data_IF_525891411680
#
_entry.id   IF_525891411680
#
_cell.length_a   1.000
_cell.length_b   1.000
_cell.length_c   1.000
_cell.angle_alpha   90.00
_cell.angle_beta   90.00
_cell.angle_gamma   90.00
#
_symmetry.space_group_name_H-M   'P 1'
#
loop_
_entity.id
_entity.type
_entity.pdbx_description
1 polymer ?
#
# COMPACT_ATOMS: atom_id res chain seq x y z
N UNK A 1 -3.17 -44.73 22.75
CA UNK A 1 -4.26 -44.24 21.81
C UNK A 1 -3.42 -43.12 21.06
N UNK A 2 -3.77 -43.14 19.65
CA UNK A 2 -2.98 -42.68 18.72
C UNK A 2 -3.09 -41.38 18.57
N UNK A 3 -1.91 -40.71 18.49
CA UNK A 3 -1.43 -39.67 17.58
C UNK A 3 -1.25 -39.69 16.68
N UNK A 4 -1.93 -39.51 15.47
CA UNK A 4 -1.74 -39.18 14.02
C UNK A 4 -1.32 -38.19 13.71
N UNK A 5 -0.03 -37.83 14.25
CA UNK A 5 0.95 -36.89 13.16
C UNK A 5 0.56 -37.39 11.84
N UNK A 6 -0.29 -36.98 10.73
CA UNK A 6 -0.45 -36.80 9.53
C UNK A 6 1.07 -35.22 9.64
N UNK A 7 2.37 -35.74 9.48
CA UNK A 7 3.29 -35.39 8.71
C UNK A 7 3.06 -35.56 7.46
N UNK A 8 2.66 -35.04 6.48
CA UNK A 8 2.38 -34.74 5.12
C UNK A 8 3.49 -34.65 4.39
N UNK A 9 4.01 -35.91 3.94
CA UNK A 9 5.24 -36.27 2.61
C UNK A 9 4.96 -35.94 1.58
N UNK A 10 5.32 -34.53 1.00
CA UNK A 10 5.34 -34.03 -0.20
C UNK A 10 6.58 -34.39 -0.74
N UNK A 11 6.83 -35.64 -0.81
CA UNK A 11 8.36 -36.23 -1.33
C UNK A 11 7.54 -37.64 -1.90
N UNK A 12 6.18 -37.70 -1.80
CA UNK A 12 5.33 -38.81 -2.93
C UNK A 12 5.08 -38.17 -4.20
N UNK A 13 5.52 -39.52 -5.19
CA UNK A 13 4.84 -39.20 -6.44
C UNK A 13 3.90 -38.64 -6.66
N UNK A 14 3.22 -38.03 -7.11
CA UNK A 14 1.63 -37.74 -7.55
C UNK A 14 0.86 -36.95 -6.55
N UNK A 15 1.59 -36.83 -5.42
CA UNK A 15 0.80 -35.65 -4.06
C UNK A 15 0.38 -33.80 -5.20
N UNK A 16 -1.07 -33.61 -5.35
CA UNK A 16 -1.48 -32.25 -5.68
C UNK A 16 -1.03 -31.17 -4.55
N UNK A 17 0.35 -30.37 -5.16
CA UNK A 17 0.66 -29.19 -4.36
C UNK A 17 -0.76 -28.22 -3.55
N UNK A 18 -0.49 -28.48 -2.45
CA UNK A 18 -1.83 -27.54 -1.63
C UNK A 18 -2.05 -26.26 -2.22
N UNK A 19 -3.24 -25.72 -2.35
CA UNK A 19 -3.54 -24.52 -2.88
C UNK A 19 -2.87 -23.54 -2.42
N UNK A 20 -2.33 -22.95 -2.55
CA UNK A 20 -1.62 -21.73 -2.11
C UNK A 20 -2.41 -20.46 -1.48
N UNK A 21 -3.67 -20.08 -1.50
CA UNK A 21 -4.17 -19.51 -1.41
C UNK A 21 -4.40 -20.24 0.53
N UNK A 22 -4.64 -21.49 0.18
CA UNK A 22 -5.54 -22.12 1.59
C UNK A 22 -3.95 -22.74 2.39
N UNK A 23 -3.03 -22.48 1.67
CA UNK A 23 -1.57 -22.55 2.67
C UNK A 23 -1.51 -21.23 2.96
N UNK A 24 -1.63 -20.40 2.37
CA UNK A 24 -1.72 -18.51 3.46
C UNK A 24 -2.41 -18.60 4.33
N UNK A 25 -4.04 -18.87 4.03
CA UNK A 25 -4.86 -19.00 5.15
C UNK A 25 -4.16 -19.79 6.51
N UNK A 26 -4.11 -21.04 6.29
CA UNK A 26 -3.69 -21.42 7.40
C UNK A 26 -2.84 -20.88 7.95
N UNK A 27 -1.65 -20.68 7.25
CA UNK A 27 -0.38 -19.83 8.39
C UNK A 27 -0.52 -18.74 9.04
N UNK A 28 -1.93 -18.02 8.62
CA UNK A 28 -2.28 -16.60 9.16
C UNK A 28 -2.77 -17.03 10.29
N UNK A 29 -3.75 -18.17 10.38
CA UNK A 29 -4.92 -18.85 10.95
C UNK A 29 -3.65 -18.98 12.43
N UNK A 30 -2.37 -19.98 11.87
CA UNK A 30 -1.76 -20.54 13.30
C UNK A 30 -1.17 -19.70 13.65
N UNK A 31 -0.66 -18.55 12.83
CA UNK A 31 -0.22 -17.14 13.42
C UNK A 31 -0.88 -16.38 14.41
N UNK A 32 -1.91 -16.24 13.93
CA UNK A 32 -3.25 -16.30 15.15
C UNK A 32 -3.14 -16.28 16.30
N UNK A 33 -3.28 -18.06 16.48
CA UNK A 33 -3.38 -18.66 17.19
C UNK A 33 -2.42 -18.39 18.67
N UNK A 34 -0.89 -18.84 17.79
CA UNK A 34 0.18 -18.52 18.64
C UNK A 34 0.38 -17.17 19.04
N UNK A 35 0.04 -16.01 18.29
CA UNK A 35 -0.05 -14.75 19.08
C UNK A 35 -0.90 -14.21 20.34
N UNK A 36 -1.76 -15.29 20.24
CA UNK A 36 -3.05 -15.26 21.47
C UNK A 36 -2.70 -16.11 22.54
N UNK A 37 -1.96 -17.10 22.49
CA UNK A 37 -1.26 -17.93 23.34
C UNK A 37 -0.33 -16.88 24.02
N UNK A 38 0.59 -16.38 23.34
CA UNK A 38 1.90 -15.80 23.75
C UNK A 38 1.37 -14.73 24.60
N UNK A 39 0.05 -13.69 24.22
CA UNK A 39 -0.31 -12.92 24.58
C UNK A 39 -0.96 -13.46 26.42
N UNK A 40 -1.61 -14.06 26.18
CA UNK A 40 -2.36 -15.03 27.60
C UNK A 40 -1.21 -15.13 28.15
N UNK A 41 -0.15 -15.65 28.01
CA UNK A 41 1.24 -16.19 28.93
C UNK A 41 2.06 -14.76 29.31
N UNK A 42 1.77 -13.79 28.33
CA UNK A 42 3.00 -12.92 29.18
C UNK A 42 1.41 -11.95 30.11
N UNK A 43 0.42 -12.37 30.10
CA UNK A 43 -0.80 -11.35 30.99
C UNK A 43 -0.56 -12.16 32.03
N UNK A 44 -0.83 -13.40 32.15
CA UNK A 44 -1.22 -14.39 33.33
C UNK A 44 0.44 -14.66 33.94
N UNK A 45 1.32 -14.86 33.40
CA UNK A 45 2.58 -14.91 34.24
C UNK A 45 3.34 -13.74 34.69
N UNK A 46 3.11 -12.39 34.36
CA UNK A 46 3.85 -11.69 34.66
C UNK A 46 5.41 -11.24 34.16
N UNK A 47 5.44 -11.60 32.51
CA UNK A 47 6.66 -11.97 32.30
C UNK A 47 7.53 -10.71 32.14
N UNK A 48 8.79 -10.60 33.00
CA UNK A 48 9.37 -9.37 33.08
C UNK A 48 10.73 -9.57 30.69
N UNK A 49 10.51 -10.55 30.59
CA UNK A 49 11.15 -10.71 29.37
C UNK A 49 10.76 -9.97 28.15
N UNK A 50 10.84 -8.63 28.27
CA UNK A 50 10.70 -7.68 26.76
C UNK A 50 10.36 -8.17 25.32
N UNK A 51 11.54 -9.50 25.08
CA UNK A 51 11.32 -10.17 23.95
C UNK A 51 9.80 -10.57 23.22
N UNK A 52 8.88 -11.31 24.22
CA UNK A 52 7.76 -11.89 24.29
C UNK A 52 6.84 -10.35 23.63
N UNK A 53 6.83 -9.15 24.60
CA UNK A 53 6.45 -8.43 24.48
C UNK A 53 6.46 -7.10 23.20
N UNK A 54 8.02 -7.33 22.99
CA UNK A 54 8.42 -6.33 21.41
C UNK A 54 7.49 -7.25 20.45
N UNK A 55 7.22 -8.45 20.44
CA UNK A 55 6.85 -9.58 19.21
C UNK A 55 5.45 -9.17 19.45
N UNK A 56 4.76 -9.36 20.38
CA UNK A 56 3.38 -8.77 20.29
C UNK A 56 2.88 -7.56 19.86
N UNK A 57 3.74 -6.54 20.23
CA UNK A 57 3.14 -5.31 19.46
C UNK A 57 3.67 -4.97 18.30
N UNK A 58 4.94 -5.88 18.07
CA UNK A 58 4.87 -5.63 16.41
C UNK A 58 4.00 -5.88 15.43
N UNK A 59 3.64 -7.22 15.98
CA UNK A 59 2.58 -7.99 15.34
C UNK A 59 1.23 -7.20 15.61
N UNK A 60 0.88 -6.78 16.55
CA UNK A 60 -0.16 -5.69 16.57
C UNK A 60 -0.39 -4.26 15.48
N UNK A 61 0.70 -3.84 15.99
CA UNK A 61 1.17 -2.92 14.23
C UNK A 61 1.21 -3.15 13.36
N UNK A 62 1.70 -4.40 12.86
CA UNK A 62 1.47 -4.79 11.35
C UNK A 62 0.08 -5.24 10.97
N UNK A 63 -0.61 -5.59 11.76
CA UNK A 63 -1.96 -6.21 11.61
C UNK A 63 -3.39 -4.71 11.68
N UNK A 64 -3.12 -3.63 12.21
CA UNK A 64 -3.22 -2.27 12.70
C UNK A 64 -4.67 -2.34 13.93
N UNK A 65 -4.13 -3.64 14.80
CA UNK A 65 -4.65 -4.20 16.00
C UNK A 65 -4.23 -2.55 17.01
N UNK A 66 -4.59 -1.45 17.10
CA UNK A 66 -4.49 -0.39 17.84
C UNK A 66 -4.45 -0.46 19.41
N UNK A 67 -5.89 -1.06 19.61
CA UNK A 67 -6.62 -1.16 20.88
C UNK A 67 -5.82 -2.57 21.50
N UNK A 68 -5.67 -3.42 20.93
CA UNK A 68 -4.45 -4.14 21.58
C UNK A 68 -3.29 -4.02 21.78
N UNK A 69 -2.59 -3.15 21.15
CA UNK A 69 -1.53 -2.57 21.25
C UNK A 69 -1.48 -1.22 22.46
N UNK A 70 -2.08 -0.47 22.86
CA UNK A 70 -2.72 0.39 23.78
C UNK A 70 -2.69 -0.80 25.05
N UNK A 71 -3.54 -1.65 25.27
CA UNK A 71 -3.28 -3.07 25.98
C UNK A 71 -2.21 -3.47 26.72
N UNK A 72 -1.78 -3.98 25.57
CA UNK A 72 -0.15 -4.20 25.85
C UNK A 72 0.55 -3.03 26.42
N UNK A 73 0.46 -2.36 25.98
CA UNK A 73 1.50 -1.27 26.77
C UNK A 73 1.29 -0.64 28.28
N UNK A 74 0.22 -0.57 28.54
CA UNK A 74 -0.38 -0.26 30.09
C UNK A 74 0.25 -1.10 30.65
N UNK A 75 -0.26 -2.68 30.32
CA UNK A 75 0.39 -4.03 31.09
C UNK A 75 1.64 -4.34 31.38
N UNK A 76 2.26 -4.05 30.36
CA UNK A 76 3.97 -3.84 30.45
C UNK A 76 4.69 -3.08 31.17
N UNK A 77 4.06 -1.73 30.99
CA UNK A 77 4.43 -0.37 31.90
C UNK A 77 4.11 -0.61 33.48
N UNK A 78 3.14 -1.45 33.89
CA UNK A 78 2.49 -1.59 34.76
C UNK A 78 3.28 -3.10 35.28
N UNK A 79 4.29 -3.75 34.78
CA UNK A 79 4.89 -4.71 35.46
C UNK A 79 6.54 -4.30 35.34
N UNK A 80 6.77 -3.77 34.73
CA UNK A 80 8.39 -3.48 34.56
C UNK A 80 8.35 -2.01 34.80
N UNK A 81 7.45 -0.85 34.97
CA UNK A 81 7.25 0.62 35.39
C UNK A 81 8.20 1.08 33.37
N UNK A 82 8.64 0.42 32.75
CA UNK A 82 9.07 1.30 31.63
C UNK A 82 8.22 1.01 30.54
N UNK A 83 7.72 2.01 29.71
CA UNK A 83 6.94 2.05 28.38
C UNK A 83 7.88 1.39 27.36
N UNK A 84 6.71 0.42 26.97
CA UNK A 84 7.27 -0.69 25.45
C UNK A 84 7.72 -0.37 24.30
N UNK A 85 6.16 1.07 24.43
CA UNK A 85 6.67 1.60 22.82
C UNK A 85 7.80 2.89 23.16
N UNK A 86 8.02 3.18 24.02
CA UNK A 86 9.68 4.23 23.78
C UNK A 86 11.08 3.27 23.64
N UNK A 87 11.23 1.85 24.11
CA UNK A 87 11.84 0.91 23.69
C UNK A 87 11.79 1.01 22.26
N UNK A 88 10.89 0.32 22.08
CA UNK A 88 10.14 0.18 20.18
C UNK A 88 10.98 0.95 19.52
N UNK A 89 10.07 2.08 19.95
CA UNK A 89 10.53 3.90 19.31
C UNK A 89 11.84 4.10 18.96
N UNK A 90 12.82 3.80 19.92
CA UNK A 90 14.46 3.83 20.29
C UNK A 90 14.60 2.73 19.60
N UNK A 91 14.47 1.48 19.08
CA UNK A 91 15.08 0.84 18.34
C UNK A 91 14.80 0.06 17.02
N UNK A 92 13.38 0.07 16.72
CA UNK A 92 12.80 0.71 15.42
C UNK A 92 12.62 2.39 14.91
N UNK A 93 13.20 2.88 15.66
CA UNK A 93 13.03 4.51 14.83
C UNK A 93 12.32 4.41 13.56
N UNK A 94 13.14 3.67 12.58
CA UNK A 94 12.27 3.33 10.99
C UNK A 94 11.11 3.03 10.78
N UNK A 95 10.14 2.78 11.99
CA UNK A 95 8.74 2.10 11.97
C UNK A 95 8.09 2.93 12.87
N UNK A 96 8.35 3.82 13.72
CA UNK A 96 7.80 4.73 14.51
C UNK A 96 7.90 6.36 14.54
N UNK A 97 8.95 6.55 13.77
CA UNK A 97 9.09 7.70 13.49
C UNK A 97 7.82 8.20 12.75
N UNK A 98 6.62 8.44 13.11
CA UNK A 98 5.82 9.13 12.50
C UNK A 98 6.04 10.99 12.70
N UNK A 99 6.39 11.28 13.18
CA UNK A 99 6.91 12.80 13.29
C UNK A 99 8.25 13.03 13.29
N UNK A 100 9.35 13.12 12.82
CA UNK A 100 10.55 13.90 13.23
C UNK A 100 11.43 14.31 11.89
N UNK A 101 11.01 14.53 10.57
CA UNK A 101 11.12 15.26 9.15
C UNK A 101 10.30 15.12 8.99
N UNK A 102 9.35 16.35 8.43
CA UNK A 102 8.71 16.97 7.27
C UNK A 102 8.84 16.37 5.92
N UNK A 103 9.76 14.80 5.72
CA UNK A 103 9.94 14.26 4.47
C UNK A 103 9.10 13.52 3.75
N UNK A 104 8.22 13.78 2.75
CA UNK A 104 7.07 13.11 2.28
C UNK A 104 7.69 11.55 2.25
N UNK A 105 6.82 10.51 2.52
CA UNK A 105 7.25 9.46 2.29
C UNK A 105 7.17 9.51 0.61
N UNK A 106 8.21 9.11 0.30
CA UNK A 106 8.40 9.13 -0.73
C UNK A 106 8.59 8.07 -1.59
N UNK A 107 7.22 7.45 -2.53
CA UNK A 107 7.36 6.28 -3.40
C UNK A 107 7.85 6.75 -4.74
N UNK A 108 8.85 5.79 -5.01
CA UNK A 108 9.48 5.96 -6.27
C UNK A 108 8.47 4.80 -7.07
N UNK A 109 8.10 5.38 -8.52
CA UNK A 109 7.62 4.58 -9.17
C UNK A 109 8.80 4.17 -10.41
N UNK A 110 8.20 2.66 -10.14
CA UNK A 110 9.29 1.92 -10.92
C UNK A 110 9.58 2.45 -12.92
N UNK A 111 10.40 1.93 -13.16
CA UNK A 111 10.93 2.12 -14.86
C UNK A 111 9.65 1.79 -15.67
N UNK A 112 9.34 0.60 -15.08
CA UNK A 112 8.45 0.16 -15.80
C UNK A 112 7.09 -0.10 -14.88
N UNK A 113 5.72 0.82 -15.30
CA UNK A 113 4.34 0.85 -14.95
C UNK A 113 3.67 -0.34 -15.33
N UNK A 114 3.31 -1.19 -14.84
CA UNK A 114 2.36 -2.43 -14.63
C UNK A 114 1.65 -2.69 -14.19
N UNK A 115 0.37 -3.86 -14.13
CA UNK A 115 -0.24 -4.27 -13.04
C UNK A 115 0.37 -4.48 -11.98
N UNK A 116 1.66 -5.14 -11.54
CA UNK A 116 2.02 -5.66 -10.77
C UNK A 116 3.24 -4.88 -9.62
N UNK A 117 3.60 -3.58 -10.27
CA UNK A 117 4.96 -3.20 -10.04
C UNK A 117 4.21 -1.61 -9.53
N UNK A 118 2.81 -0.92 -9.50
CA UNK A 118 2.23 -0.17 -8.90
C UNK A 118 1.53 -0.65 -7.81
N UNK A 119 1.45 -0.40 -6.69
CA UNK A 119 1.31 -1.20 -5.33
C UNK A 119 0.19 0.45 -4.88
N UNK A 120 -0.92 0.59 -5.96
CA UNK A 120 -2.22 1.63 -5.46
C UNK A 120 -2.77 1.29 -3.98
N UNK A 121 -3.04 -0.10 -3.61
CA UNK A 121 -3.92 -0.28 -2.27
C UNK A 121 -2.99 0.47 -1.02
N UNK A 122 -1.34 -0.12 -1.27
CA UNK A 122 -0.54 0.42 -0.21
C UNK A 122 -0.90 2.11 -0.50
N UNK A 123 -0.29 2.78 -1.52
CA UNK A 123 -0.57 3.98 -1.41
C UNK A 123 -1.45 4.59 -0.67
N UNK A 124 -2.80 4.00 -1.34
CA UNK A 124 -4.22 5.03 -0.96
C UNK A 124 -4.47 4.12 0.73
N UNK A 125 -4.03 3.09 1.13
CA UNK A 125 -3.90 3.05 2.65
C UNK A 125 -3.48 4.33 3.20
N UNK A 126 -2.03 4.22 2.78
CA UNK A 126 -1.44 5.24 3.54
C UNK A 126 -1.52 6.49 3.57
N UNK A 127 -2.14 7.10 2.24
CA UNK A 127 -2.57 8.57 2.53
C UNK A 127 -3.63 8.68 3.21
N UNK A 128 -4.92 7.80 3.39
CA UNK A 128 -5.97 7.95 4.36
C UNK A 128 -5.11 7.74 5.92
N UNK A 129 -4.20 7.34 6.34
CA UNK A 129 -3.63 7.35 7.64
C UNK A 129 -2.56 8.47 7.70
N UNK A 130 -1.79 9.28 7.11
CA UNK A 130 -1.18 10.22 6.85
C UNK A 130 -1.59 11.26 5.88
N UNK A 131 -2.59 11.67 5.51
CA UNK A 131 -2.64 12.86 5.03
C UNK A 131 -1.67 14.13 4.72
N UNK A 132 -1.06 14.13 3.34
CA UNK A 132 0.30 15.29 3.56
C UNK A 132 1.63 15.17 3.39
N UNK A 133 1.97 14.38 3.32
CA UNK A 133 3.13 13.22 3.43
C UNK A 133 3.23 12.11 2.10
N UNK A 134 2.61 12.58 1.21
CA UNK A 134 2.77 11.30 -0.16
C UNK A 134 3.51 12.20 -0.88
N UNK A 135 4.70 12.00 -1.65
CA UNK A 135 5.46 12.20 -2.81
C UNK A 135 5.72 11.24 -3.43
N UNK A 136 4.95 11.31 -4.67
CA UNK A 136 5.02 10.13 -6.40
C UNK A 136 5.98 10.16 -6.78
N UNK A 137 7.38 9.45 -7.07
CA UNK A 137 8.47 10.50 -7.81
C UNK A 137 8.23 9.24 -8.98
N UNK A 138 8.53 10.49 -10.03
CA UNK A 138 8.17 9.53 -11.59
C UNK A 138 9.73 9.65 -12.64
N UNK A 139 10.41 9.89 -11.66
CA UNK A 139 12.01 10.65 -12.34
C UNK A 139 12.26 9.39 -12.93
N UNK A 140 12.02 7.99 -12.58
CA UNK A 140 12.57 6.82 -12.99
C UNK A 140 11.45 6.16 -14.10
N UNK A 141 10.64 6.58 -14.88
CA UNK A 141 9.70 6.22 -15.46
C UNK A 141 10.01 6.54 -16.80
N UNK A 142 10.20 5.06 -17.48
CA UNK A 142 9.95 5.01 -18.73
C UNK A 142 9.27 4.30 -19.84
N UNK A 143 8.77 2.71 -19.27
CA UNK A 143 8.01 2.26 -19.86
C UNK A 143 6.26 2.05 -18.96
N UNK A 144 5.36 2.33 -20.03
CA UNK A 144 4.03 2.00 -19.45
C UNK A 144 3.32 0.96 -20.27
N UNK A 145 2.75 -0.13 -19.79
CA UNK A 145 1.85 -1.04 -20.26
C UNK A 145 0.28 -0.72 -20.09
N UNK A 146 -0.74 -1.01 -20.85
CA UNK A 146 -1.98 -1.04 -20.91
C UNK A 146 -2.62 -1.40 -19.85
N UNK A 147 -2.31 -2.25 -18.96
CA UNK A 147 -2.54 -2.42 -16.90
C UNK A 147 -2.18 -1.33 -16.08
N UNK A 148 -0.63 -0.95 -16.52
CA UNK A 148 -0.19 -0.17 -15.93
C UNK A 148 -1.16 1.50 -15.88
N UNK A 149 -1.65 1.54 -17.34
CA UNK A 149 -2.52 2.48 -17.59
C UNK A 149 -3.29 2.92 -16.35
N UNK A 150 -4.26 1.65 -16.79
CA UNK A 150 -5.50 1.92 -15.93
C UNK A 150 -5.32 1.81 -14.48
N UNK A 151 -4.08 1.10 -14.06
CA UNK A 151 -3.89 1.12 -12.50
C UNK A 151 -3.83 2.32 -12.34
N UNK A 152 -2.88 3.65 -12.93
CA UNK A 152 -2.48 4.95 -12.74
C UNK A 152 -3.67 5.84 -12.74
N UNK A 153 -4.81 5.76 -13.64
CA UNK A 153 -6.15 6.09 -13.82
C UNK A 153 -6.68 5.90 -12.85
N UNK A 154 -6.94 4.61 -12.21
CA UNK A 154 -6.96 4.17 -10.45
C UNK A 154 -6.76 5.28 -9.70
N UNK A 155 -5.72 5.22 -9.49
CA UNK A 155 -4.99 5.49 -8.75
C UNK A 155 -5.12 7.20 -7.96
N UNK A 156 -5.21 8.43 -9.58
CA UNK A 156 -5.44 9.28 -9.73
C UNK A 156 -6.77 9.52 -9.26
N UNK A 157 -7.90 8.99 -9.42
CA UNK A 157 -8.82 9.37 -9.87
C UNK A 157 -9.70 8.70 -8.16
N UNK A 158 -9.23 7.75 -7.68
CA UNK A 158 -9.13 8.00 -6.02
C UNK A 158 -8.56 8.69 -4.98
N UNK A 159 -7.38 9.27 -5.66
CA UNK A 159 -6.70 10.46 -4.76
C UNK A 159 -7.82 11.89 -4.82
N UNK A 160 -8.47 12.08 -6.02
CA UNK A 160 -9.46 13.16 -6.35
C UNK A 160 -10.88 12.83 -5.51
N UNK A 161 -11.25 11.77 -5.40
CA UNK A 161 -12.32 11.22 -4.97
C UNK A 161 -12.30 11.42 -2.96
N UNK A 162 -11.33 11.12 -2.71
CA UNK A 162 -10.89 11.13 -1.29
C UNK A 162 -10.16 12.24 -0.86
N UNK A 163 -10.38 13.12 -1.54
CA UNK A 163 -9.35 14.80 -1.15
C UNK A 163 -7.87 14.96 -0.90
N UNK A 164 -7.50 13.66 -1.34
CA UNK A 164 -6.39 13.70 -0.83
C UNK A 164 -5.09 14.49 -1.49
N UNK A 165 -4.47 14.87 -0.26
CA UNK A 165 -3.18 15.69 -1.06
C UNK A 165 -2.31 15.10 -1.27
N UNK A 166 -1.62 15.05 -2.85
CA UNK A 166 -0.51 14.26 -3.21
C UNK A 166 0.58 14.77 -3.67
N UNK A 167 2.10 14.94 -3.70
CA UNK A 167 2.95 15.68 -4.48
C UNK A 167 3.34 14.97 -5.75
N UNK A 168 3.01 15.42 -6.76
CA UNK A 168 4.33 14.44 -7.81
C UNK A 168 5.39 15.04 -8.32
N UNK A 169 6.21 14.34 -7.94
CA UNK A 169 7.62 15.03 -8.51
C UNK A 169 8.25 14.07 -9.67
N UNK A 170 8.36 15.14 -10.62
CA UNK A 170 9.30 14.63 -12.12
C UNK A 170 8.27 14.49 -12.85
N UNK A 171 6.29 14.52 -12.85
CA UNK A 171 5.50 13.99 -13.56
C UNK A 171 5.70 14.35 -14.43
N UNK A 172 5.66 15.95 -14.49
CA UNK A 172 5.25 16.64 -16.14
C UNK A 172 5.91 16.26 -17.22
N UNK A 173 6.97 15.37 -17.52
CA UNK A 173 7.83 14.65 -18.72
C UNK A 173 7.12 13.71 -18.62
N UNK A 174 6.42 13.25 -17.72
CA UNK A 174 5.94 11.57 -17.98
C UNK A 174 4.48 12.14 -18.33
N UNK A 175 3.69 13.06 -18.15
CA UNK A 175 2.90 13.15 -18.44
C UNK A 175 2.43 13.81 -20.50
N UNK A 176 3.47 14.57 -20.57
CA UNK A 176 3.86 14.94 -21.43
C UNK A 176 4.20 13.55 -22.94
N UNK A 177 5.05 12.89 -22.36
CA UNK A 177 5.20 11.72 -22.85
C UNK A 177 3.62 11.12 -23.08
N UNK A 178 3.42 10.66 -22.78
CA UNK A 178 1.76 10.21 -22.64
C UNK A 178 1.05 10.93 -23.62
N UNK A 179 0.92 12.45 -23.61
CA UNK A 179 0.27 13.12 -24.64
C UNK A 179 0.72 13.09 -26.10
N UNK A 180 2.07 13.12 -26.27
CA UNK A 180 2.28 12.80 -27.16
C UNK A 180 1.81 11.66 -28.00
N UNK A 181 1.76 10.20 -27.05
CA UNK A 181 1.37 9.02 -27.24
C UNK A 181 -0.18 9.01 -27.82
N UNK A 182 -0.84 9.53 -27.21
CA UNK A 182 -2.16 9.64 -27.32
C UNK A 182 -2.55 10.31 -28.57
N UNK A 183 -1.54 11.60 -28.93
CA UNK A 183 -1.83 12.16 -30.00
C UNK A 183 -1.90 11.58 -31.70
N UNK A 184 -0.44 10.45 -31.03
CA UNK A 184 0.02 9.41 -32.29
C UNK A 184 -1.13 8.18 -32.43
N UNK A 185 -0.76 8.17 -33.80
CA UNK A 185 -1.67 7.21 -34.14
C UNK A 185 -1.87 5.52 -33.54
N UNK A 186 -0.62 5.37 -32.75
CA UNK A 186 0.00 4.05 -32.37
C UNK A 186 -0.44 4.20 -30.34
N UNK A 187 -1.31 5.47 -30.15
CA UNK A 187 -1.69 5.78 -28.54
C UNK A 187 -3.33 4.76 -28.28
N UNK A 188 -3.07 4.47 -27.00
CA UNK A 188 -3.98 3.12 -26.90
C UNK A 188 -5.15 4.23 -26.07
N UNK A 189 -6.64 3.82 -26.01
CA UNK A 189 -7.61 4.72 -25.22
C UNK A 189 -7.13 4.94 -23.70
N UNK A 190 -6.67 3.56 -23.33
CA UNK A 190 -6.32 3.71 -21.98
C UNK A 190 -5.31 5.00 -21.46
N UNK A 191 -4.51 5.54 -22.44
CA UNK A 191 -3.91 7.02 -22.09
C UNK A 191 -4.93 8.15 -21.72
N UNK A 192 -5.68 8.25 -22.63
CA UNK A 192 -6.66 9.37 -22.42
C UNK A 192 -7.45 9.32 -20.65
N UNK A 193 -7.89 8.01 -20.40
CA UNK A 193 -8.26 7.69 -19.36
C UNK A 193 -7.09 8.48 -18.00
N UNK A 194 -5.98 8.22 -17.87
CA UNK A 194 -4.65 8.60 -17.38
C UNK A 194 -4.78 10.27 -17.58
N UNK A 195 -4.53 10.69 -18.75
CA UNK A 195 -4.57 12.53 -18.59
C UNK A 195 -5.70 13.23 -18.18
N UNK A 196 -6.81 12.33 -18.24
CA UNK A 196 -7.83 12.90 -17.44
C UNK A 196 -8.33 12.99 -16.31
N UNK A 197 -7.69 11.54 -15.56
CA UNK A 197 -7.66 11.66 -14.25
C UNK A 197 -6.29 12.49 -13.27
N UNK A 198 -5.62 12.69 -14.33
CA UNK A 198 -4.58 13.86 -13.87
C UNK A 198 -4.94 15.52 -13.94
N UNK A 199 -5.59 15.94 -14.97
CA UNK A 199 -6.34 17.43 -14.71
C UNK A 199 -7.20 16.96 -13.30
N UNK A 200 -7.81 16.28 -13.65
CA UNK A 200 -8.98 15.98 -12.85
C UNK A 200 -7.58 16.54 -10.94
N UNK A 201 -6.84 15.50 -10.90
CA UNK A 201 -5.93 15.40 -9.62
C UNK A 201 -5.48 16.92 -9.29
N UNK A 202 -5.17 17.74 -10.52
CA UNK A 202 -4.19 19.17 -10.25
C UNK A 202 -5.70 19.96 -10.08
N UNK A 203 -6.91 19.97 -10.21
CA UNK A 203 -7.94 20.83 -10.34
C UNK A 203 -8.11 21.73 -11.91
N UNK A 204 -7.18 21.12 -12.45
CA UNK A 204 -7.01 22.01 -13.91
C UNK A 204 -8.02 21.67 -14.56
N UNK A 205 -9.25 22.45 -14.51
CA UNK A 205 -10.06 22.24 -15.85
C UNK A 205 -9.94 23.11 -17.37
N UNK A 206 -9.41 23.36 -17.15
CA UNK A 206 -8.80 24.50 -18.71
C UNK A 206 -8.32 23.51 -19.68
N UNK A 207 -7.29 22.56 -19.07
CA UNK A 207 -6.11 21.44 -19.62
C UNK A 207 -7.46 20.63 -19.86
N UNK A 208 -8.29 19.87 -18.89
CA UNK A 208 -9.10 19.05 -19.27
C UNK A 208 -10.03 19.04 -20.49
N UNK A 209 -10.53 20.55 -20.49
CA UNK A 209 -11.33 20.55 -21.75
C UNK A 209 -10.81 20.67 -23.00
N UNK A 210 -9.61 21.30 -23.00
CA UNK A 210 -9.05 21.17 -24.09
C UNK A 210 -8.26 19.79 -24.43
N UNK A 211 -8.06 18.91 -23.55
CA UNK A 211 -8.05 17.58 -23.88
C UNK A 211 -9.26 16.77 -24.08
N UNK A 212 -10.41 17.38 -23.76
CA UNK A 212 -11.46 16.71 -24.32
C UNK A 212 -12.22 17.29 -25.50
N UNK A 213 -11.82 18.17 -26.23
CA UNK A 213 -12.16 18.64 -27.59
C UNK A 213 -10.84 17.73 -28.68
N UNK A 214 -9.60 17.84 -28.13
CA UNK A 214 -8.71 16.67 -28.96
C UNK A 214 -9.17 15.03 -28.83
N UNK A 215 -9.60 14.65 -27.51
CA UNK A 215 -10.01 13.11 -27.64
C UNK A 215 -11.20 13.00 -28.75
N UNK A 216 -12.68 14.29 -28.33
CA UNK A 216 -13.97 14.07 -29.63
C UNK A 216 -13.41 14.06 -30.63
N UNK A 217 -12.58 14.45 -31.26
CA UNK A 217 -11.76 14.99 -32.73
C UNK A 217 -11.38 13.20 -32.70
N UNK A 218 -10.62 12.85 -32.22
CA UNK A 218 -9.78 11.78 -32.26
C UNK A 218 -10.65 10.16 -32.50
N UNK A 219 -11.52 10.21 -31.50
CA UNK A 219 -12.32 9.03 -31.20
C UNK A 219 -14.00 9.18 -31.61
N UNK A 220 -14.39 10.54 -31.88
CA UNK A 220 -15.84 10.95 -32.49
C UNK A 220 -16.80 10.09 -31.47
N UNK A 221 -16.77 10.75 -30.09
CA UNK A 221 -17.60 10.16 -29.12
C UNK A 221 -17.27 11.06 -27.94
N UNK A 222 -18.52 11.22 -27.20
CA UNK A 222 -18.24 12.39 -26.16
C UNK A 222 -17.30 12.05 -25.41
N UNK A 223 -16.25 13.29 -24.40
CA UNK A 223 -15.35 12.86 -23.33
C UNK A 223 -15.73 12.97 -22.39
N UNK A 224 -14.79 12.06 -21.27
CA UNK A 224 -15.34 12.11 -19.89
C UNK A 224 -16.25 12.98 -18.94
N UNK A 225 -16.88 13.11 -18.50
CA UNK A 225 -17.30 14.27 -17.29
C UNK A 225 -15.96 14.95 -16.74
N UNK A 226 -15.87 16.17 -15.76
CA UNK A 226 -15.37 16.77 -15.31
C UNK A 226 -15.39 15.84 -13.62
N UNK A 227 -16.48 15.42 -13.60
CA UNK A 227 -16.63 14.52 -12.40
C UNK A 227 -15.94 13.75 -11.84
#
# INVERSE_FOLDING_TARGET
>A
MSANNLLLDFTSPGAIPPDPVEEIRRIVNETQIKMQVLESLLENEQVEDVAGWQLLAMFYLATDQVNDLAKIERLYKNITGVSLSANLKQKYTQWFNKEAASNPIIFEIPKKITAETLPVGMIIQRSRSSPGDILLDFSNVQEIDNNGLRKLARLFSSMTQESIKLELKQIDHFIDCLQNKAEASTGTRAIWDVLFAYERLQDNRKAFEEKAIQFAILYGISPPSWE
#
